data_IF_881877369901
#
_entry.id   IF_881877369901
#
_cell.length_a   1.000
_cell.length_b   1.000
_cell.length_c   1.000
_cell.angle_alpha   90.00
_cell.angle_beta   90.00
_cell.angle_gamma   90.00
#
_symmetry.space_group_name_H-M   'P 1'
#
loop_
_entity.id
_entity.type
_entity.pdbx_description
1 polymer ?
#
# COMPACT_ATOMS: atom_id res chain seq x y z
N UNK A 1 4.49 22.87 -6.82
CA UNK A 1 2.97 21.79 -6.20
C UNK A 1 2.94 22.26 -4.73
N UNK A 2 1.37 22.11 -4.33
CA UNK A 2 1.22 21.84 -2.93
C UNK A 2 0.98 20.59 -2.59
N UNK A 3 1.78 19.68 -2.12
CA UNK A 3 1.22 18.47 -1.72
C UNK A 3 1.07 17.90 -0.96
N UNK A 4 1.39 18.75 0.60
CA UNK A 4 1.28 18.66 2.12
C UNK A 4 0.45 17.85 2.71
N UNK A 5 -1.12 18.48 2.16
CA UNK A 5 -1.60 17.65 2.35
C UNK A 5 -2.35 16.37 2.05
N UNK A 6 -1.49 15.96 0.64
CA UNK A 6 -1.41 14.85 0.34
C UNK A 6 -0.32 13.80 0.72
N UNK A 7 0.38 13.97 1.17
CA UNK A 7 1.47 12.92 2.11
C UNK A 7 0.89 12.49 3.40
N UNK A 8 0.35 11.50 3.38
CA UNK A 8 0.17 10.91 4.45
C UNK A 8 1.85 10.00 5.45
N UNK A 9 1.00 8.92 6.09
CA UNK A 9 1.81 8.82 7.17
C UNK A 9 1.60 6.98 7.58
N UNK A 10 2.24 5.81 7.36
CA UNK A 10 2.29 4.45 7.70
C UNK A 10 2.59 4.73 8.97
N UNK A 11 1.42 4.12 9.88
CA UNK A 11 1.72 3.99 11.18
C UNK A 11 1.50 2.77 11.58
N UNK A 12 1.53 1.66 10.87
CA UNK A 12 2.19 0.32 10.94
C UNK A 12 1.41 -0.39 11.83
N UNK A 13 2.28 -0.75 12.50
CA UNK A 13 1.70 -1.28 14.25
C UNK A 13 2.55 -0.29 15.12
N UNK A 14 3.15 0.90 15.34
CA UNK A 14 3.98 1.30 15.82
C UNK A 14 3.15 1.78 17.01
N UNK A 15 1.50 2.33 16.76
CA UNK A 15 1.10 2.97 18.14
C UNK A 15 -0.28 1.94 17.48
N UNK A 16 -1.21 2.48 18.74
CA UNK A 16 -2.55 2.09 18.85
C UNK A 16 -3.45 3.39 17.64
N UNK A 17 -4.40 2.20 16.61
CA UNK A 17 -4.91 3.47 16.12
C UNK A 17 -5.65 4.79 16.78
N UNK A 18 -6.42 4.74 17.45
CA UNK A 18 -6.75 5.85 18.17
C UNK A 18 -5.92 6.91 18.78
N UNK A 19 -4.99 6.36 19.12
CA UNK A 19 -3.88 7.44 19.43
C UNK A 19 -2.93 7.81 18.08
N UNK A 20 -2.81 7.17 17.03
CA UNK A 20 -1.98 7.55 16.09
C UNK A 20 -3.41 8.65 15.09
N UNK A 21 -4.57 8.45 15.03
CA UNK A 21 -5.51 9.58 14.41
C UNK A 21 -5.19 10.77 15.28
N UNK A 22 -5.57 10.68 16.66
CA UNK A 22 -4.94 11.84 17.25
C UNK A 22 -3.70 12.67 17.02
N UNK A 23 -2.60 11.78 16.84
CA UNK A 23 -1.08 11.89 16.66
C UNK A 23 -1.12 13.04 15.24
N UNK A 24 -1.93 11.84 14.33
CA UNK A 24 -1.59 12.33 12.73
C UNK A 24 -2.76 14.14 12.41
N UNK A 25 -3.56 14.31 13.53
CA UNK A 25 -4.39 15.33 13.42
C UNK A 25 -3.34 16.49 14.19
N UNK A 26 -2.60 16.29 15.07
CA UNK A 26 -1.81 17.22 15.47
C UNK A 26 -0.93 17.69 14.92
N UNK A 27 -0.28 16.68 13.98
CA UNK A 27 0.66 16.97 13.45
C UNK A 27 0.36 17.09 12.01
N UNK A 28 -0.85 17.76 11.35
CA UNK A 28 -1.43 17.77 10.11
C UNK A 28 -1.51 17.07 8.91
N UNK A 29 -1.72 15.49 9.46
CA UNK A 29 -1.44 14.57 8.69
C UNK A 29 -2.90 14.13 8.61
N UNK A 30 -3.34 14.06 6.89
CA UNK A 30 -4.38 14.00 6.61
C UNK A 30 -4.80 12.33 6.40
N UNK A 31 -3.79 11.64 5.72
CA UNK A 31 -3.99 10.30 5.18
C UNK A 31 -2.90 9.20 6.35
N UNK A 32 -3.54 8.33 7.09
CA UNK A 32 -3.29 7.17 7.54
C UNK A 32 -3.25 5.72 6.97
N UNK A 33 -2.31 4.92 7.11
CA UNK A 33 -2.53 3.66 7.24
C UNK A 33 -1.96 2.69 8.21
N UNK A 34 -2.80 1.81 7.92
CA UNK A 34 -2.54 0.55 9.86
C UNK A 34 -2.48 -0.83 9.13
N UNK A 35 -1.35 -1.43 9.72
CA UNK A 35 -1.77 -3.00 9.97
C UNK A 35 -2.69 -3.71 11.21
N UNK A 36 -3.50 -4.61 10.80
CA UNK A 36 -4.37 -5.25 11.79
C UNK A 36 -3.55 -6.17 12.04
N UNK A 37 -2.79 -6.61 12.04
CA UNK A 37 -2.27 -8.31 12.29
C UNK A 37 -1.70 -8.80 13.40
N UNK A 38 -1.35 -7.51 14.16
CA UNK A 38 -0.59 -8.06 15.83
C UNK A 38 -1.39 -6.31 16.65
N UNK A 39 -0.99 -7.04 18.25
CA UNK A 39 -1.52 -5.53 19.04
C UNK A 39 -0.41 -4.59 19.08
N UNK A 40 -0.97 -3.67 19.43
CA UNK A 40 -2.30 -3.40 19.77
C UNK A 40 -3.51 -3.04 18.41
N UNK A 41 -3.27 -3.20 17.47
CA UNK A 41 -4.25 -3.28 16.46
C UNK A 41 -4.88 -4.77 15.90
N UNK A 42 -4.98 -5.53 16.43
CA UNK A 42 -5.12 -7.14 15.81
C UNK A 42 -6.39 -7.01 15.55
N UNK A 43 -6.84 -7.26 14.51
CA UNK A 43 -8.40 -8.06 13.61
C UNK A 43 -9.44 -7.97 14.66
N UNK A 44 -8.68 -9.12 15.98
CA UNK A 44 -9.97 -9.65 16.73
C UNK A 44 -10.24 -8.25 17.62
N UNK A 45 -9.44 -7.24 17.97
CA UNK A 45 -9.43 -6.16 19.10
C UNK A 45 -10.62 -5.46 18.84
N UNK A 46 -10.98 -5.28 17.50
CA UNK A 46 -11.85 -4.08 16.44
C UNK A 46 -13.27 -4.44 16.90
N UNK A 47 -13.63 -4.24 18.41
CA UNK A 47 -15.04 -4.42 18.48
C UNK A 47 -16.31 -3.57 17.85
N UNK A 48 -17.18 -3.76 17.86
CA UNK A 48 -18.20 -2.86 17.15
C UNK A 48 -17.93 -1.33 17.91
N UNK A 49 -18.18 -1.42 19.76
CA UNK A 49 -17.65 -0.44 20.29
C UNK A 49 -16.41 0.74 19.66
N UNK A 50 -15.08 -0.52 20.08
CA UNK A 50 -13.81 0.03 19.29
C UNK A 50 -14.46 0.76 18.22
N UNK A 51 -14.59 0.17 17.44
CA UNK A 51 -15.43 0.95 15.84
C UNK A 51 -15.87 1.76 15.37
N UNK A 52 -16.61 2.05 16.69
CA UNK A 52 -17.59 3.56 16.64
C UNK A 52 -16.61 4.83 17.30
N UNK A 53 -15.54 4.14 18.06
CA UNK A 53 -14.95 5.34 18.59
C UNK A 53 -13.32 5.59 17.77
N UNK A 54 -13.37 4.62 16.74
CA UNK A 54 -12.33 4.58 15.36
C UNK A 54 -13.11 5.93 14.59
N UNK A 55 -14.19 5.44 14.21
CA UNK A 55 -15.49 6.33 13.11
C UNK A 55 -14.94 7.91 13.85
N UNK A 56 -15.62 7.96 15.00
CA UNK A 56 -15.85 9.28 15.90
C UNK A 56 -14.81 10.19 15.86
N UNK A 57 -13.36 9.68 15.79
CA UNK A 57 -12.51 10.27 15.86
C UNK A 57 -11.87 11.06 14.32
N UNK A 58 -11.60 9.44 13.62
CA UNK A 58 -11.62 10.32 12.13
C UNK A 58 -12.04 10.96 11.45
N UNK A 59 -13.77 10.83 11.60
CA UNK A 59 -14.82 12.07 11.15
C UNK A 59 -14.46 13.41 12.43
N UNK A 60 -14.05 13.36 13.63
CA UNK A 60 -13.73 14.60 14.50
C UNK A 60 -12.89 15.50 13.63
N UNK A 61 -11.43 14.72 13.69
CA UNK A 61 -10.36 14.63 13.07
C UNK A 61 -10.26 14.91 11.66
N UNK A 62 -10.88 14.93 11.00
CA UNK A 62 -10.71 14.88 9.29
C UNK A 62 -9.50 13.64 8.63
N UNK A 63 -9.41 12.96 9.39
CA UNK A 63 -8.08 12.08 9.52
C UNK A 63 -8.81 11.13 8.07
N UNK A 64 -8.12 10.30 7.23
CA UNK A 64 -8.72 9.53 6.20
C UNK A 64 -7.84 8.07 6.50
N UNK A 65 -8.29 7.09 6.71
CA UNK A 65 -7.74 5.55 6.61
C UNK A 65 -7.77 4.63 5.96
N UNK A 66 -6.22 4.09 5.96
CA UNK A 66 -6.67 3.13 4.87
C UNK A 66 -5.65 1.78 5.77
N UNK A 67 -6.17 0.71 5.40
CA UNK A 67 -5.47 -0.10 6.16
C UNK A 67 -4.51 -0.77 5.09
N UNK A 68 -3.22 -1.72 5.74
CA UNK A 68 -2.11 -2.61 4.88
C UNK A 68 -2.33 -3.91 5.43
N UNK A 69 -2.49 -4.38 4.58
CA UNK A 69 -2.37 -6.00 4.68
C UNK A 69 -0.69 -6.74 5.20
N UNK A 70 -0.46 -7.85 5.83
CA UNK A 70 0.63 -7.84 6.00
C UNK A 70 1.43 -8.82 4.79
N UNK A 71 2.66 -8.87 4.09
CA UNK A 71 2.71 -8.74 2.98
C UNK A 71 3.37 -10.54 3.34
N UNK A 72 3.81 -10.87 4.62
CA UNK A 72 3.79 -12.44 4.88
C UNK A 72 2.56 -13.40 4.82
N UNK A 73 1.28 -12.61 4.45
CA UNK A 73 0.40 -13.59 4.17
C UNK A 73 0.55 -13.50 2.65
N UNK A 74 0.81 -15.03 1.81
CA UNK A 74 0.72 -15.11 0.76
C UNK A 74 -0.34 -15.66 0.06
N UNK A 75 -0.79 -14.34 -0.68
CA UNK A 75 -2.20 -14.05 -1.44
C UNK A 75 -2.14 -15.06 -2.86
N UNK A 76 -0.95 -15.37 -3.26
CA UNK A 76 -0.37 -16.64 -4.23
C UNK A 76 -0.72 -17.81 -3.27
N UNK A 77 -1.15 -18.13 -3.07
CA UNK A 77 -1.33 -19.67 -1.85
C UNK A 77 -2.75 -19.90 -2.93
N UNK A 78 -2.04 -21.77 -2.86
CA UNK A 78 -2.86 -22.40 -3.85
C UNK A 78 -3.38 -23.84 -3.18
N UNK A 79 -2.53 -24.14 -1.96
CA UNK A 79 -2.64 -25.42 -0.73
C UNK A 79 -4.39 -25.14 -0.01
N UNK A 80 -5.31 -26.29 -0.51
CA UNK A 80 -6.69 -26.04 -0.26
C UNK A 80 -7.17 -25.30 1.00
N UNK A 81 -6.60 -25.96 2.01
CA UNK A 81 -6.55 -25.37 3.45
C UNK A 81 -5.72 -23.89 3.65
N UNK A 82 -4.99 -23.87 3.48
CA UNK A 82 -4.49 -22.28 3.48
C UNK A 82 -5.18 -21.69 2.30
N UNK A 83 -5.63 -21.73 1.28
CA UNK A 83 -6.20 -20.82 0.37
C UNK A 83 -7.31 -20.30 0.78
N UNK A 84 -8.37 -21.39 1.79
CA UNK A 84 -9.50 -20.90 2.41
C UNK A 84 -8.74 -20.27 3.06
N UNK A 85 -8.19 -20.13 4.34
CA UNK A 85 -7.66 -19.22 5.32
C UNK A 85 -7.57 -18.06 4.95
N UNK A 86 -6.84 -17.77 3.67
CA UNK A 86 -6.15 -16.54 3.21
C UNK A 86 -7.55 -16.13 2.74
N UNK A 87 -8.36 -16.27 2.08
CA UNK A 87 -9.50 -15.29 1.48
C UNK A 87 -10.54 -15.43 2.74
N UNK A 88 -10.57 -15.79 3.75
CA UNK A 88 -10.95 -15.40 5.10
C UNK A 88 -10.43 -14.59 6.23
N UNK A 89 -8.75 -14.35 5.82
CA UNK A 89 -8.12 -12.90 6.12
C UNK A 89 -8.47 -12.33 5.27
N UNK A 90 -8.31 -12.17 4.35
CA UNK A 90 -8.66 -10.77 3.24
C UNK A 90 -10.36 -10.42 3.30
N UNK A 91 -11.15 -11.19 3.81
CA UNK A 91 -12.59 -10.67 3.95
C UNK A 91 -12.72 -9.86 5.17
N UNK A 92 -12.23 -10.77 6.37
CA UNK A 92 -11.72 -10.00 7.83
C UNK A 92 -11.74 -8.62 7.91
N UNK A 93 -10.34 -8.22 6.45
CA UNK A 93 -9.87 -7.00 6.45
C UNK A 93 -11.07 -6.30 6.02
N UNK A 94 -11.71 -6.65 5.03
CA UNK A 94 -12.49 -5.94 4.66
C UNK A 94 -13.38 -5.78 5.31
N UNK A 95 -14.14 -6.69 5.74
CA UNK A 95 -15.10 -6.41 6.57
C UNK A 95 -14.68 -5.18 8.09
N UNK A 96 -13.76 -5.49 8.64
CA UNK A 96 -13.16 -4.25 9.72
C UNK A 96 -12.88 -2.95 9.14
N UNK A 97 -12.00 -2.55 7.40
CA UNK A 97 -12.50 -1.77 7.06
C UNK A 97 -13.74 -1.17 6.17
N UNK A 98 -14.78 -1.68 6.36
CA UNK A 98 -15.81 -1.46 6.29
C UNK A 98 -16.88 -0.88 7.97
N UNK A 99 -16.19 -1.44 8.88
CA UNK A 99 -16.87 -1.07 9.95
C UNK A 99 -16.04 -0.30 10.67
N UNK A 100 -14.87 0.35 10.20
CA UNK A 100 -14.37 1.47 10.66
C UNK A 100 -14.21 2.90 9.42
N UNK A 101 -15.20 2.87 8.45
CA UNK A 101 -14.73 3.15 7.90
C UNK A 101 -13.78 3.58 7.18
N UNK A 102 -12.69 2.62 7.05
CA UNK A 102 -12.16 2.75 6.22
C UNK A 102 -12.03 3.11 4.45
N UNK A 103 -11.00 4.27 4.03
CA UNK A 103 -11.25 4.30 2.55
C UNK A 103 -10.43 3.67 1.79
N UNK A 104 -9.59 2.31 1.88
CA UNK A 104 -8.83 1.88 1.27
C UNK A 104 -8.31 0.59 1.90
N UNK A 105 -7.45 -0.60 1.17
CA UNK A 105 -7.30 -1.16 1.89
C UNK A 105 -5.64 -1.60 0.93
N UNK A 106 -4.06 -1.58 1.10
CA UNK A 106 -3.40 -2.17 0.46
C UNK A 106 -3.19 -3.57 0.13
N UNK A 107 -3.04 -4.71 -0.54
CA UNK A 107 -3.38 -5.69 -0.60
C UNK A 107 -1.52 -6.33 -1.60
N UNK A 108 -0.99 -7.39 -0.81
CA UNK A 108 -0.45 -8.07 -1.80
C UNK A 108 -0.95 -9.38 -2.91
N UNK A 109 0.44 -9.30 -4.09
CA UNK A 109 -0.24 -10.83 -4.83
C UNK A 109 0.51 -11.78 -4.24
N UNK A 110 0.89 -11.94 -3.52
CA UNK A 110 1.86 -12.44 -2.82
C UNK A 110 3.53 -13.03 -3.03
N UNK A 111 3.99 -14.01 -2.73
CA UNK A 111 5.01 -14.57 -2.93
C UNK A 111 4.78 -15.69 -3.81
N UNK A 112 6.52 -16.08 -4.85
CA UNK A 112 6.50 -17.87 -5.02
C UNK A 112 7.88 -18.08 -4.98
N UNK A 113 8.17 -19.71 -4.58
CA UNK A 113 9.05 -20.15 -5.09
C UNK A 113 9.96 -20.47 -6.04
N UNK A 114 11.30 -20.36 -6.36
CA UNK A 114 11.54 -20.02 -7.61
C UNK A 114 10.43 -21.92 -8.92
N UNK A 115 10.37 -22.73 -8.09
CA UNK A 115 9.55 -23.95 -8.81
C UNK A 115 8.54 -23.72 -9.43
N UNK A 116 7.52 -23.03 -8.70
CA UNK A 116 5.87 -22.73 -8.79
C UNK A 116 5.57 -21.13 -9.11
N UNK A 117 6.41 -20.48 -9.68
CA UNK A 117 6.24 -19.18 -10.42
C UNK A 117 4.23 -19.21 -11.00
N UNK A 118 4.43 -20.20 -11.81
CA UNK A 118 3.15 -19.70 -12.95
C UNK A 118 1.67 -20.00 -12.41
N UNK A 119 1.86 -21.16 -11.17
CA UNK A 119 0.95 -21.78 -10.27
C UNK A 119 0.22 -20.57 -9.31
N UNK A 120 1.38 -19.74 -9.08
CA UNK A 120 1.52 -18.60 -7.93
C UNK A 120 1.13 -17.65 -8.32
N UNK A 121 0.91 -17.20 -9.66
CA UNK A 121 0.59 -16.06 -10.61
C UNK A 121 -0.99 -16.24 -10.94
N UNK A 122 -1.30 -17.37 -11.24
CA UNK A 122 -2.50 -17.95 -11.21
C UNK A 122 -3.26 -17.82 -10.11
N UNK A 123 -2.68 -18.13 -8.57
CA UNK A 123 -3.46 -18.87 -7.69
C UNK A 123 -3.30 -16.78 -6.77
N UNK A 124 -2.80 -15.97 -7.01
CA UNK A 124 -2.76 -14.85 -6.76
C UNK A 124 -3.92 -14.07 -7.34
N UNK A 125 -4.04 -14.15 -8.87
CA UNK A 125 -4.50 -13.58 -9.76
C UNK A 125 -6.34 -14.02 -9.58
N UNK A 126 -6.57 -15.30 -9.29
CA UNK A 126 -8.12 -15.82 -9.06
C UNK A 126 -8.21 -15.23 -7.87
N UNK A 127 -7.60 -15.16 -6.94
CA UNK A 127 -7.66 -14.68 -5.25
C UNK A 127 -8.28 -13.50 -5.67
N UNK A 128 -7.39 -12.34 -6.23
CA UNK A 128 -7.76 -11.15 -6.21
C UNK A 128 -9.10 -10.96 -7.06
N UNK A 129 -9.35 -11.60 -7.98
CA UNK A 129 -10.66 -11.37 -8.69
C UNK A 129 -11.79 -12.19 -7.48
N UNK A 130 -11.67 -13.18 -7.30
CA UNK A 130 -13.02 -13.61 -6.05
C UNK A 130 -13.08 -12.55 -4.30
N UNK A 131 -12.03 -11.62 -4.41
CA UNK A 131 -12.01 -10.93 -3.12
C UNK A 131 -12.68 -9.43 -4.02
N UNK A 132 -11.68 -9.25 -4.85
CA UNK A 132 -12.69 -7.98 -5.80
C UNK A 132 -14.58 -7.94 -5.55
N UNK A 133 -14.88 -9.22 -5.43
CA UNK A 133 -16.40 -9.16 -5.67
C UNK A 133 -16.78 -8.76 -4.43
N UNK A 134 -16.04 -9.50 -3.29
CA UNK A 134 -16.46 -9.16 -2.17
C UNK A 134 -16.13 -7.70 -1.55
N UNK A 135 -15.25 -6.97 -2.14
CA UNK A 135 -14.96 -5.79 -1.52
C UNK A 135 -15.78 -4.52 -2.70
N UNK A 136 -16.47 -5.22 -3.29
CA UNK A 136 -17.24 -4.28 -4.18
C UNK A 136 -18.41 -4.36 -3.51
N UNK A 137 -19.45 -5.86 -3.36
CA UNK A 137 -20.32 -5.80 -2.56
C UNK A 137 -20.19 -4.62 -0.70
N UNK A 138 -19.36 -4.67 -0.29
CA UNK A 138 -18.85 -3.79 0.62
C UNK A 138 -18.21 -2.22 0.70
N UNK A 139 -18.02 -1.73 -0.72
CA UNK A 139 -17.69 -0.53 -1.05
C UNK A 139 -16.11 -0.13 -0.85
N UNK A 140 -15.20 -1.24 -0.73
CA UNK A 140 -14.19 -1.46 0.04
C UNK A 140 -13.01 -1.35 -0.94
N UNK A 141 -12.44 -0.29 -1.62
CA UNK A 141 -11.31 -0.32 -2.85
C UNK A 141 -10.33 -1.35 -2.27
N UNK A 142 -9.60 -2.06 -2.88
CA UNK A 142 -8.25 -2.54 -2.88
C UNK A 142 -7.61 -2.13 -3.66
N UNK A 143 -6.40 -2.01 -3.25
CA UNK A 143 -5.00 -1.30 -4.14
C UNK A 143 -3.63 -2.38 -3.90
N UNK A 144 -3.76 -2.90 -5.29
CA UNK A 144 -2.59 -3.69 -5.45
C UNK A 144 -1.22 -3.25 -5.22
N UNK A 145 -0.30 -3.61 -4.80
CA UNK A 145 0.92 -2.94 -4.39
C UNK A 145 1.92 -3.73 -5.37
N UNK A 146 2.97 -3.13 -6.14
CA UNK A 146 4.23 -3.71 -6.54
C UNK A 146 5.29 -3.82 -5.48
N UNK A 147 5.36 -4.98 -5.46
CA UNK A 147 6.50 -5.23 -4.00
C UNK A 147 8.25 -5.49 -4.46
N UNK A 148 9.06 -5.61 -3.52
CA UNK A 148 10.28 -5.27 -3.59
C UNK A 148 10.67 -6.30 -4.55
N UNK A 149 12.08 -6.37 -6.07
CA UNK A 149 12.47 -7.35 -6.26
C UNK A 149 13.65 -7.84 -5.27
N UNK A 150 13.77 -8.82 -5.07
CA UNK A 150 14.90 -10.19 -4.54
C UNK A 150 16.09 -10.42 -5.15
N UNK A 151 16.96 -10.67 -4.19
CA UNK A 151 17.94 -11.15 -5.74
C UNK A 151 17.95 -12.20 -6.00
N UNK A 152 18.48 -12.69 -7.81
CA UNK A 152 18.16 -13.41 -8.35
C UNK A 152 18.11 -15.14 -8.14
N UNK A 153 19.07 -14.86 -6.70
CA UNK A 153 19.50 -16.25 -5.92
C UNK A 153 18.67 -16.45 -4.70
N UNK A 154 17.70 -15.78 -4.55
CA UNK A 154 16.59 -15.95 -3.31
C UNK A 154 15.74 -16.88 -3.37
N UNK A 155 15.52 -17.41 -2.41
CA UNK A 155 14.94 -18.82 -2.32
C UNK A 155 13.44 -18.17 -2.57
N UNK A 156 12.65 -17.32 -2.36
CA UNK A 156 11.44 -16.11 -2.46
C UNK A 156 11.55 -14.98 -3.45
N UNK A 157 10.68 -15.00 -4.24
CA UNK A 157 10.22 -13.65 -4.46
C UNK A 157 8.62 -13.22 -4.70
N UNK A 158 8.49 -12.14 -4.29
CA UNK A 158 7.55 -11.13 -3.96
C UNK A 158 6.39 -11.03 -5.87
N UNK A 159 5.49 -11.32 -5.79
CA UNK A 159 4.92 -10.85 -7.16
C UNK A 159 3.52 -10.01 -6.53
N UNK A 160 3.19 -8.96 -7.04
CA UNK A 160 4.18 -8.51 -8.60
C UNK A 160 5.25 -7.75 -8.06
N UNK A 161 6.57 -7.51 -8.44
CA UNK A 161 7.85 -6.73 -8.44
C UNK A 161 8.44 -5.93 -9.48
N UNK A 162 7.74 -6.86 -10.90
CA UNK A 162 8.22 -5.61 -12.11
C UNK A 162 7.19 -5.50 -12.96
N UNK A 163 7.05 -4.55 -14.15
CA UNK A 163 5.96 -4.37 -14.64
C UNK A 163 5.37 -5.35 -15.58
N UNK A 164 5.68 -6.18 -15.81
CA UNK A 164 5.02 -7.59 -16.26
C UNK A 164 4.54 -7.70 -15.68
N UNK A 165 4.74 -8.13 -14.34
CA UNK A 165 3.64 -9.02 -13.82
C UNK A 165 2.70 -8.08 -13.32
N UNK A 166 2.64 -6.61 -12.80
CA UNK A 166 2.25 -5.66 -12.59
C UNK A 166 1.07 -5.45 -13.70
N UNK A 167 1.29 -5.18 -14.95
CA UNK A 167 0.77 -5.62 -16.41
C UNK A 167 -0.36 -6.82 -16.35
N UNK A 168 0.29 -8.01 -15.65
CA UNK A 168 -0.64 -9.61 -15.61
C UNK A 168 -1.90 -9.33 -15.21
N UNK A 169 -1.30 -8.48 -13.34
CA UNK A 169 -2.59 -8.46 -12.47
C UNK A 169 -3.55 -7.33 -13.10
N UNK A 170 -2.93 -6.36 -13.68
CA UNK A 170 -3.96 -5.31 -13.36
C UNK A 170 -4.76 -5.12 -15.22
N UNK A 171 -3.82 -6.21 -15.85
CA UNK A 171 -5.19 -5.86 -17.51
C UNK A 171 -6.12 -6.98 -16.96
N UNK A 172 -5.99 -8.09 -16.22
CA UNK A 172 -6.85 -8.97 -15.94
C UNK A 172 -8.07 -9.00 -14.74
N UNK A 173 -7.61 -7.86 -13.77
CA UNK A 173 -8.61 -7.69 -13.02
C UNK A 173 -9.50 -6.44 -13.47
N UNK A 174 -10.87 -6.86 -13.89
CA UNK A 174 -11.75 -6.00 -14.70
C UNK A 174 -12.81 -4.87 -13.49
N UNK A 175 -13.05 -5.45 -12.02
CA UNK A 175 -13.37 -4.50 -11.13
C UNK A 175 -13.06 -3.32 -11.14
N UNK A 176 -13.89 -1.95 -10.56
CA UNK A 176 -13.22 -1.03 -10.74
C UNK A 176 -12.94 -0.51 -9.04
N UNK A 177 -12.82 -2.35 -8.18
CA UNK A 177 -12.30 -1.90 -6.46
C UNK A 177 -11.25 -1.95 -6.84
N UNK A 178 -10.36 -2.89 -7.29
CA UNK A 178 -9.27 -3.19 -7.97
C UNK A 178 -8.35 -2.27 -8.42
N UNK A 179 -8.13 -1.29 -7.77
CA UNK A 179 -6.51 -0.27 -8.00
C UNK A 179 -5.60 -0.68 -7.86
N UNK A 180 -4.59 -0.25 -7.98
CA UNK A 180 -2.98 0.36 -7.11
C UNK A 180 -2.75 0.88 -6.56
N UNK A 181 -1.65 0.54 -5.54
CA UNK A 181 -0.64 1.23 -4.72
C UNK A 181 0.87 1.33 -5.21
N UNK A 182 0.97 2.24 -5.63
CA UNK A 182 2.51 2.43 -6.44
C UNK A 182 3.83 2.46 -5.24
N UNK A 183 4.22 1.61 -5.02
CA UNK A 183 5.81 1.73 -4.32
C UNK A 183 6.78 2.02 -5.29
N UNK A 184 7.43 3.46 -4.91
CA UNK A 184 8.53 3.78 -5.53
C UNK A 184 9.51 3.34 -5.57
N UNK A 185 9.79 3.39 -4.35
CA UNK A 185 11.15 2.74 -3.57
C UNK A 185 11.19 0.74 -4.56
N UNK A 186 10.30 0.29 -4.46
CA UNK A 186 9.97 -1.06 -5.28
C UNK A 186 10.42 -0.81 -6.98
N UNK A 187 9.95 -0.01 -7.19
CA UNK A 187 10.02 0.27 -9.01
C UNK A 187 11.72 0.36 -8.89
N UNK A 188 11.98 1.01 -7.66
CA UNK A 188 13.49 1.75 -8.34
C UNK A 188 14.61 0.47 -8.05
N UNK A 189 14.48 -0.52 -7.82
CA UNK A 189 15.27 -2.12 -8.29
C UNK A 189 14.95 -2.82 -9.24
N UNK A 190 14.46 -2.60 -10.13
CA UNK A 190 14.09 -3.19 -11.37
C UNK A 190 14.26 -1.97 -13.01
N UNK A 191 14.46 -2.67 -13.79
CA UNK A 191 15.38 -2.34 -14.85
C UNK A 191 14.49 -1.03 -15.53
N UNK A 192 13.01 -1.48 -15.51
CA UNK A 192 12.13 -0.71 -16.11
C UNK A 192 12.01 0.74 -14.99
N UNK A 193 11.92 0.40 -13.98
CA UNK A 193 12.18 1.96 -12.83
C UNK A 193 11.02 2.64 -12.74
N UNK A 194 11.21 3.58 -12.26
CA UNK A 194 9.79 4.33 -11.68
C UNK A 194 8.99 5.02 -13.21
N UNK A 195 10.33 5.49 -13.66
CA UNK A 195 9.44 5.65 -15.10
C UNK A 195 8.90 4.74 -15.97
N UNK A 196 9.38 3.30 -16.05
CA UNK A 196 8.74 2.50 -17.13
C UNK A 196 7.30 2.29 -16.14
N UNK A 197 7.26 2.08 -15.33
CA UNK A 197 5.91 1.88 -14.64
C UNK A 197 4.44 2.87 -14.67
N UNK A 198 4.79 4.40 -14.41
CA UNK A 198 4.58 5.11 -14.28
C UNK A 198 4.09 5.44 -16.40
N UNK A 199 4.69 5.25 -17.14
CA UNK A 199 4.43 5.39 -18.72
C UNK A 199 3.64 4.37 -18.81
N UNK A 200 3.18 3.04 -18.56
CA UNK A 200 3.17 2.08 -19.19
C UNK A 200 1.48 1.23 -18.28
N UNK A 201 1.27 2.29 -17.18
CA UNK A 201 0.41 1.74 -16.44
C UNK A 201 -0.41 3.09 -16.05
N UNK A 202 -2.21 2.97 -16.35
CA UNK A 202 -3.00 3.51 -15.51
C UNK A 202 -2.65 4.22 -14.25
N UNK A 203 -2.46 5.76 -14.55
CA UNK A 203 -2.73 6.16 -13.07
C UNK A 203 -3.61 6.92 -12.53
N UNK A 204 -4.69 6.70 -13.53
CA UNK A 204 -5.70 6.84 -12.91
C UNK A 204 -6.66 6.05 -12.12
N UNK A 205 -5.84 4.37 -12.34
CA UNK A 205 -6.28 3.40 -11.11
C UNK A 205 -5.26 3.67 -10.07
N UNK A 206 -4.26 4.00 -9.74
CA UNK A 206 -3.53 4.66 -8.94
C UNK A 206 -4.23 5.12 -7.94
N UNK A 207 -4.54 4.45 -6.57
CA UNK A 207 -5.24 5.25 -5.32
C UNK A 207 -4.21 6.00 -4.17
N UNK A 208 -3.16 4.62 -4.40
CA UNK A 208 -2.03 5.81 -3.61
C UNK A 208 -0.78 5.64 -4.18
N UNK A 209 0.09 6.26 -4.10
CA UNK A 209 2.01 6.30 -3.95
C UNK A 209 2.33 6.34 -2.82
N UNK A 210 3.16 5.06 -2.34
CA UNK A 210 4.08 4.78 -1.27
C UNK A 210 5.47 5.18 -1.44
N UNK A 211 6.03 5.78 -0.45
CA UNK A 211 7.46 6.77 -0.32
C UNK A 211 8.22 6.40 0.19
N UNK A 212 9.43 5.86 0.06
CA UNK A 212 10.27 5.55 0.87
C UNK A 212 12.15 5.84 -0.30
N UNK A 213 13.06 6.75 0.27
CA UNK A 213 14.11 6.04 -0.51
C UNK A 213 15.25 5.06 -0.71
N UNK A 214 15.83 4.57 -1.68
CA UNK A 214 17.11 3.90 -1.67
C UNK A 214 17.91 4.08 -2.76
N UNK A 215 18.85 3.21 -2.92
CA UNK A 215 20.06 3.36 -3.65
C UNK A 215 19.95 2.61 -5.22
N UNK A 216 18.31 1.92 -5.21
CA UNK A 216 18.50 1.07 -6.47
C UNK A 216 19.11 0.06 -6.79
N UNK A 217 19.68 -0.61 -5.59
CA UNK A 217 20.69 -2.10 -5.57
C UNK A 217 19.96 -3.14 -4.89
N UNK A 218 19.20 -2.94 -3.62
CA UNK A 218 18.32 -3.49 -2.71
C UNK A 218 17.21 -3.35 -1.99
N UNK A 219 16.40 -4.12 -1.32
CA UNK A 219 15.73 -3.36 -0.84
C UNK A 219 15.75 -2.45 0.61
N UNK A 220 15.76 -1.52 0.93
CA UNK A 220 15.82 -0.60 1.70
C UNK A 220 14.87 0.64 1.88
N UNK A 221 14.48 1.04 3.06
CA UNK A 221 13.46 2.23 3.15
C UNK A 221 15.06 3.03 3.88
N UNK A 222 15.30 3.96 3.14
CA UNK A 222 15.73 4.97 3.89
C UNK A 222 15.00 6.67 4.30
N UNK A 223 15.57 7.33 4.76
CA UNK A 223 15.33 9.00 4.50
C UNK A 223 15.00 9.39 3.73
N UNK A 224 14.09 10.03 3.58
CA UNK A 224 14.09 10.79 2.10
C UNK A 224 15.63 11.80 1.73
N UNK A 225 16.05 11.75 1.08
CA UNK A 225 17.68 11.82 0.34
C UNK A 225 18.34 11.52 0.96
N UNK A 226 18.39 10.02 1.64
CA UNK A 226 19.66 9.59 1.87
C UNK A 226 20.03 8.21 0.96
N UNK A 227 19.26 8.34 -0.25
CA UNK A 227 19.10 7.18 -1.43
C UNK A 227 19.66 8.32 -2.55
N UNK A 228 19.28 7.77 -3.96
CA UNK A 228 19.19 8.57 -5.06
C UNK A 228 17.87 8.94 -5.68
N UNK A 229 16.42 8.31 -5.50
CA UNK A 229 15.58 9.00 -5.85
C UNK A 229 15.45 10.54 -5.92
N UNK A 230 15.52 10.61 -7.43
CA UNK A 230 15.20 12.36 -7.41
C UNK A 230 13.58 12.39 -7.55
N UNK A 231 13.06 12.77 -6.15
CA UNK A 231 11.87 12.68 -5.79
C UNK A 231 10.97 14.05 -6.86
N UNK A 232 11.63 15.58 -7.07
CA UNK A 232 11.51 16.28 -7.81
C UNK A 232 11.05 15.91 -9.10
N UNK A 233 11.57 15.47 -10.10
CA UNK A 233 11.65 14.80 -11.61
C UNK A 233 10.43 13.29 -10.84
N UNK A 234 10.40 12.87 -9.87
CA UNK A 234 8.96 11.85 -9.53
C UNK A 234 8.07 12.27 -9.03
N UNK A 235 7.85 13.44 -8.71
CA UNK A 235 6.52 14.05 -8.40
C UNK A 235 5.95 14.77 -10.14
N UNK A 236 6.97 15.41 -10.44
CA UNK A 236 6.38 16.00 -11.92
C UNK A 236 5.98 15.11 -13.05
N UNK A 237 6.21 13.57 -12.94
CA UNK A 237 6.04 12.38 -13.19
C UNK A 237 4.71 12.32 -13.11
N UNK A 238 4.52 11.77 -12.18
CA UNK A 238 3.40 11.26 -11.30
C UNK A 238 2.13 12.50 -11.89
N UNK A 239 2.29 13.68 -11.00
CA UNK A 239 1.28 14.66 -11.19
C UNK A 239 0.87 14.70 -12.77
N UNK A 240 1.48 14.73 -13.57
CA UNK A 240 1.32 15.09 -15.02
C UNK A 240 0.83 13.94 -15.56
N UNK A 241 0.79 12.71 -15.23
CA UNK A 241 -0.28 11.28 -15.50
C UNK A 241 -1.22 11.34 -15.11
N UNK A 242 -1.84 12.24 -14.15
CA UNK A 242 -3.57 12.53 -13.95
C UNK A 242 -3.26 11.66 -12.98
N UNK A 243 -2.75 11.25 -12.05
CA UNK A 243 -2.80 10.83 -11.01
C UNK A 243 -3.77 11.80 -10.07
N UNK A 244 -4.48 11.32 -9.23
CA UNK A 244 -5.37 12.03 -8.17
C UNK A 244 -5.49 11.30 -6.27
N UNK A 245 -4.61 10.18 -6.50
CA UNK A 245 -4.41 10.12 -5.06
C UNK A 245 -3.96 10.83 -4.26
N UNK A 246 -3.15 9.85 -3.19
CA UNK A 246 -2.41 10.47 -1.95
C UNK A 246 -1.39 9.85 -2.55
N UNK A 247 -0.16 10.35 -1.34
CA UNK A 247 1.39 10.10 -0.95
C UNK A 247 1.48 9.44 0.16
N UNK A 248 2.24 8.38 0.63
CA UNK A 248 2.28 7.41 1.37
C UNK A 248 3.77 7.65 1.97
N UNK A 249 3.99 8.19 3.51
CA UNK A 249 5.62 7.88 3.54
C UNK A 249 5.48 6.60 4.14
N UNK A 250 6.16 5.48 4.06
CA UNK A 250 6.50 4.64 4.75
C UNK A 250 8.17 4.08 4.93
N UNK A 251 8.56 5.22 6.51
CA UNK A 251 9.85 4.59 6.43
C UNK A 251 9.79 5.07 8.13
N UNK A 252 10.81 4.21 8.62
CA UNK A 252 11.28 4.21 10.22
C UNK A 252 10.42 4.83 11.26
N UNK A 253 10.20 5.44 12.44
CA UNK A 253 9.60 6.00 13.04
C UNK A 253 8.46 7.23 12.56
N UNK A 254 7.43 6.87 13.40
CA UNK A 254 6.79 8.69 13.38
C UNK A 254 7.50 9.73 12.82
N UNK A 255 8.18 10.05 13.78
CA UNK A 255 8.84 11.44 13.91
C UNK A 255 10.06 11.32 12.47
N UNK A 256 10.88 10.46 12.07
CA UNK A 256 11.29 10.18 10.88
C UNK A 256 10.27 10.49 9.65
N UNK A 257 9.27 9.80 9.36
CA UNK A 257 8.40 9.81 8.15
C UNK A 257 7.51 11.31 8.52
N UNK A 258 7.64 11.67 9.45
CA UNK A 258 6.87 13.42 9.96
C UNK A 258 8.30 14.15 9.09
N UNK A 259 9.15 14.15 9.44
CA UNK A 259 10.21 14.54 8.95
C UNK A 259 10.54 14.27 7.60
N UNK A 260 10.39 13.26 7.00
CA UNK A 260 10.02 12.97 5.35
C UNK A 260 9.04 13.46 4.63
N UNK A 261 8.13 13.22 5.14
CA UNK A 261 7.08 14.11 4.86
C UNK A 261 7.46 15.73 4.77
N UNK A 262 7.79 16.86 5.56
CA UNK A 262 8.31 17.44 5.36
C UNK A 262 9.72 18.18 4.33
N UNK A 263 10.57 17.64 4.04
CA UNK A 263 11.00 17.17 3.05
C UNK A 263 10.46 16.93 1.58
N UNK A 264 9.83 15.74 2.07
CA UNK A 264 8.68 15.95 0.55
C UNK A 264 7.82 17.29 0.08
N UNK A 265 7.03 17.47 0.71
CA UNK A 265 6.65 18.74 0.64
C UNK A 265 7.22 20.26 0.55
N UNK A 266 8.39 20.43 0.72
CA UNK A 266 9.69 21.49 0.71
C UNK A 266 9.93 21.22 -0.73
N UNK A 267 10.60 19.58 -1.72
CA UNK A 267 10.44 19.85 -2.65
C UNK A 267 9.65 20.01 -3.58
N UNK A 268 8.32 19.01 -3.50
CA UNK A 268 6.92 19.88 -3.86
C UNK A 268 6.58 21.13 -4.67
N UNK A 269 7.07 21.61 -3.43
CA UNK A 269 6.72 23.45 -3.32
C UNK A 269 7.46 24.35 -4.28
N UNK A 270 8.38 24.00 -4.51
CA UNK A 270 9.98 24.39 -5.32
C UNK A 270 9.29 24.36 -7.14
N UNK A 271 8.63 23.07 -7.27
CA UNK A 271 8.13 22.70 -8.56
C UNK A 271 7.01 23.45 -8.56
#
# INVERSE_FOLDING_TARGET
MNLESRIGIDLGRKIKLEDGIEWAHQNGVQYVDCELDVAPNALPSFTPERCAVVRDKLKKYGVKLGLHTLSAVNTAEYSPFVSEAVDAYLKAYIDTAKNLSAGWIVIHGGYHFTGDYDVRMKAGLDRINRIADYAERCKIPLLLENLNKEPDDAEVHYIPHNLEECQFFLNQISSPYVRWSFTINHAHLVPEGIVGHVNNLDMRRCGEVRIADNKGDKEEHLQIGEGNINFADVFNLIESSGFTGHYMNAFGSLDDMLLGRDRLARIASAL
#
